data_IF_775074400282
#
_entry.id   IF_775074400282
#
_cell.length_a   1.000
_cell.length_b   1.000
_cell.length_c   1.000
_cell.angle_alpha   90.00
_cell.angle_beta   90.00
_cell.angle_gamma   90.00
#
_symmetry.space_group_name_H-M   'P 1'
#
loop_
_entity.id
_entity.type
_entity.pdbx_description
1 polymer ?
#
# COMPACT_ATOMS: atom_id res chain seq x y z
N UNK A 1 6.19 3.59 -2.62
CA UNK A 1 5.37 5.44 -2.51
C UNK A 1 5.82 5.63 -1.26
N UNK A 2 6.63 6.23 -0.70
CA UNK A 2 6.93 6.78 1.10
C UNK A 2 6.66 8.19 0.66
N UNK A 3 5.30 8.71 1.35
CA UNK A 3 5.32 9.48 1.69
C UNK A 3 6.29 10.54 2.01
N UNK A 4 6.77 11.79 1.51
CA UNK A 4 8.61 12.00 1.73
C UNK A 4 8.80 13.20 3.28
N UNK A 5 7.52 13.46 4.14
CA UNK A 5 7.33 13.95 4.90
C UNK A 5 6.95 13.66 6.38
N UNK A 6 6.38 12.64 6.35
CA UNK A 6 5.64 11.35 7.13
C UNK A 6 6.37 10.30 7.34
N UNK A 7 7.13 9.64 5.96
CA UNK A 7 7.74 8.38 5.81
C UNK A 7 6.70 7.32 5.77
N UNK A 8 4.83 7.52 5.71
CA UNK A 8 4.06 7.00 5.44
C UNK A 8 4.32 6.41 3.97
N UNK A 9 3.67 5.12 4.46
CA UNK A 9 3.73 3.78 2.87
C UNK A 9 2.35 3.95 2.81
N UNK A 10 2.07 4.37 1.16
CA UNK A 10 0.66 4.35 0.45
C UNK A 10 -0.12 5.42 1.68
N UNK A 11 0.21 6.75 1.94
CA UNK A 11 -0.19 7.27 2.81
C UNK A 11 -1.23 7.15 4.03
N UNK A 12 -0.87 6.20 4.75
CA UNK A 12 -1.35 5.33 5.62
C UNK A 12 -2.50 4.74 5.27
N UNK A 13 -2.56 4.40 4.89
CA UNK A 13 -3.21 3.66 4.05
C UNK A 13 -3.56 1.87 4.37
N UNK A 14 -4.15 0.68 5.13
CA UNK A 14 -3.95 -0.67 5.49
C UNK A 14 -3.76 -1.30 3.87
N UNK A 15 -2.45 -1.81 3.71
CA UNK A 15 -2.59 -2.55 2.29
C UNK A 15 -2.97 -3.87 2.45
N UNK A 16 -3.55 -4.15 4.03
CA UNK A 16 -4.13 -5.59 3.66
C UNK A 16 -5.87 -5.31 3.83
N UNK A 17 -6.41 -4.00 3.98
CA UNK A 17 -8.09 -3.80 4.12
C UNK A 17 -8.28 -3.69 2.30
N UNK A 18 -7.53 -3.68 1.50
CA UNK A 18 -7.52 -4.36 0.08
C UNK A 18 -7.91 -5.25 -0.40
N UNK A 19 -7.46 -6.61 0.29
CA UNK A 19 -7.86 -7.86 -0.04
C UNK A 19 -8.83 -8.55 0.65
N UNK A 20 -8.89 -7.50 2.24
CA UNK A 20 -9.88 -8.53 3.11
C UNK A 20 -11.25 -7.59 3.06
N UNK A 21 -10.88 -6.22 3.11
CA UNK A 21 -12.32 -5.30 3.08
C UNK A 21 -12.96 -4.87 2.00
N UNK A 22 -11.87 -5.03 0.99
CA UNK A 22 -12.23 -4.61 -1.00
C UNK A 22 -12.59 -3.10 -0.95
N UNK A 23 -12.00 -2.77 0.27
CA UNK A 23 -11.38 -1.13 0.18
C UNK A 23 -10.31 -0.35 1.00
N UNK A 24 -9.75 0.79 0.40
CA UNK A 24 -9.01 1.32 1.47
C UNK A 24 -9.55 2.11 2.66
N UNK A 25 -8.64 1.56 3.85
CA UNK A 25 -8.94 1.63 4.80
C UNK A 25 -7.99 2.58 5.62
N UNK A 26 -8.31 3.70 6.80
CA UNK A 26 -7.02 4.54 6.68
C UNK A 26 -6.46 3.20 7.96
N UNK A 27 -5.09 2.74 8.02
CA UNK A 27 -4.78 2.62 9.52
C UNK A 27 -4.16 3.46 10.31
N UNK A 28 -3.94 3.02 11.55
CA UNK A 28 -4.11 3.66 12.94
C UNK A 28 -2.27 3.45 13.32
N UNK A 29 -2.12 4.49 14.23
CA UNK A 29 -0.17 4.71 14.77
C UNK A 29 -0.25 3.50 15.10
N UNK A 30 -1.22 3.23 15.96
CA UNK A 30 -1.13 2.15 17.34
C UNK A 30 -0.09 0.66 16.44
N UNK A 31 -0.72 0.58 15.42
CA UNK A 31 -0.66 -0.14 14.57
C UNK A 31 -0.22 -0.16 13.43
N UNK A 32 1.50 -0.05 13.73
CA UNK A 32 2.39 0.30 12.60
C UNK A 32 3.75 -1.26 12.49
N UNK A 33 4.16 -1.32 11.30
CA UNK A 33 5.50 -1.79 11.10
C UNK A 33 6.26 -1.00 9.90
N UNK A 34 7.34 -0.83 10.73
CA UNK A 34 8.90 -0.44 9.66
C UNK A 34 9.70 -1.49 8.84
N UNK A 35 8.81 -1.56 7.39
CA UNK A 35 9.22 -2.53 6.29
C UNK A 35 9.74 -2.06 5.03
N UNK A 36 10.68 -2.24 4.11
CA UNK A 36 11.17 -1.63 2.84
C UNK A 36 11.49 -0.24 3.41
N UNK A 37 12.05 0.21 4.04
CA UNK A 37 12.24 1.97 4.27
C UNK A 37 11.15 3.00 4.64
N UNK A 38 9.79 2.11 4.47
CA UNK A 38 8.76 2.81 4.72
C UNK A 38 7.98 2.56 6.16
N UNK A 39 6.98 3.48 6.69
CA UNK A 39 6.17 3.50 7.84
C UNK A 39 5.01 2.35 7.30
N UNK A 40 4.27 1.15 7.47
CA UNK A 40 3.33 0.68 7.32
C UNK A 40 2.04 1.17 8.35
N UNK A 41 0.53 1.28 8.24
CA UNK A 41 0.08 1.47 9.15
C UNK A 41 -1.25 0.61 8.87
N UNK A 42 -1.77 0.35 9.67
CA UNK A 42 -3.07 -0.87 10.09
C UNK A 42 -4.14 -0.59 10.76
N UNK A 43 -5.54 -1.13 10.28
CA UNK A 43 -6.73 -0.93 11.02
C UNK A 43 -6.59 -1.51 12.08
N UNK A 44 -6.02 -2.79 12.12
CA UNK A 44 -6.01 -3.57 13.72
C UNK A 44 -4.68 -4.24 13.65
N UNK A 45 -4.80 -5.13 14.84
CA UNK A 45 -3.16 -5.92 14.70
C UNK A 45 -3.29 -7.01 13.63
N UNK A 46 -4.30 -7.89 13.75
CA UNK A 46 -4.32 -8.77 12.96
C UNK A 46 -4.14 -8.50 10.84
N UNK A 47 -4.16 -7.59 10.77
CA UNK A 47 -3.56 -6.84 9.23
C UNK A 47 -2.17 -6.09 9.09
N UNK A 48 -1.94 -5.66 10.62
CA UNK A 48 -0.22 -5.64 10.76
C UNK A 48 0.37 -7.35 10.82
N UNK A 49 -0.50 -8.18 11.41
CA UNK A 49 0.47 -9.57 11.62
C UNK A 49 0.53 -10.30 9.97
N UNK A 50 -0.68 -10.34 9.54
CA UNK A 50 -0.90 -10.73 8.22
C UNK A 50 0.34 -9.68 7.36
N UNK A 51 0.50 -8.74 6.85
CA UNK A 51 1.31 -8.08 6.69
C UNK A 51 2.83 -8.94 6.82
N UNK A 52 3.00 -9.05 8.01
CA UNK A 52 4.28 -8.84 8.69
C UNK A 52 4.63 -10.22 8.15
N UNK A 53 4.16 -11.26 8.14
CA UNK A 53 4.34 -12.77 7.85
C UNK A 53 4.68 -12.52 6.11
N UNK A 54 3.58 -11.89 5.44
CA UNK A 54 4.43 -12.07 3.52
C UNK A 54 3.63 -10.83 3.51
N UNK A 55 5.05 -9.50 3.27
CA UNK A 55 5.05 -8.17 2.98
C UNK A 55 4.38 -8.10 1.40
N UNK A 56 5.36 -9.31 0.53
CA UNK A 56 5.42 -8.95 -0.66
C UNK A 56 3.79 -9.40 -1.72
N UNK A 57 3.07 -9.71 -0.89
CA UNK A 57 1.45 -9.96 -1.12
C UNK A 57 0.52 -8.84 -0.62
N UNK A 58 0.74 -8.20 0.10
CA UNK A 58 0.00 -7.16 0.38
C UNK A 58 0.87 -5.93 -0.20
N UNK A 59 1.84 -5.71 -0.29
CA UNK A 59 2.42 -4.67 -0.85
C UNK A 59 1.95 -4.38 -2.76
N UNK A 60 2.17 -2.65 -2.57
CA UNK A 60 1.52 -2.51 -3.75
C UNK A 60 2.59 -2.59 -5.20
N UNK A 61 2.27 -3.20 -6.30
CA UNK A 61 3.40 -3.10 -6.95
C UNK A 61 3.59 -2.10 -7.66
N UNK A 62 4.61 -2.21 -8.36
CA UNK A 62 5.67 -1.04 -8.84
C UNK A 62 6.05 -0.02 -7.60
N UNK A 63 5.40 -0.53 -6.42
CA UNK A 63 5.97 0.09 -5.34
C UNK A 63 4.95 1.16 -4.71
N UNK A 64 3.77 1.04 -5.17
CA UNK A 64 2.72 1.57 -5.40
C UNK A 64 2.69 3.25 -6.29
N UNK A 65 3.49 3.04 -7.22
CA UNK A 65 3.50 4.39 -8.49
C UNK A 65 2.16 3.66 -9.71
N UNK A 66 1.85 4.32 -10.20
CA UNK A 66 0.87 3.56 -10.89
C UNK A 66 1.42 2.41 -12.55
N UNK A 67 0.91 1.91 -12.28
CA UNK A 67 1.66 1.16 -13.85
C UNK A 67 1.84 1.42 -14.95
N UNK A 68 0.57 2.27 -15.38
CA UNK A 68 0.65 3.28 -16.70
C UNK A 68 1.98 4.05 -16.76
N UNK A 69 2.12 4.79 -15.70
CA UNK A 69 3.27 5.68 -15.83
C UNK A 69 4.38 4.98 -15.96
N UNK A 70 4.65 3.74 -15.11
CA UNK A 70 5.62 3.15 -14.74
C UNK A 70 6.36 2.80 -16.46
N UNK A 71 5.22 2.24 -17.05
CA UNK A 71 5.54 1.76 -18.27
C UNK A 71 5.80 3.18 -19.61
N UNK A 72 5.71 4.06 -19.03
CA UNK A 72 6.49 4.73 -20.12
C UNK A 72 7.50 5.98 -19.53
N UNK A 73 8.32 4.96 -18.56
CA UNK A 73 9.27 5.46 -17.98
C UNK A 73 8.94 6.77 -16.37
N UNK A 74 7.64 6.82 -16.53
CA UNK A 74 7.28 8.19 -15.35
C UNK A 74 6.84 8.01 -14.12
N UNK A 75 7.95 7.80 -13.08
CA UNK A 75 7.24 7.30 -11.72
C UNK A 75 6.35 8.50 -11.12
N UNK A 76 4.93 8.09 -11.27
CA UNK A 76 3.82 8.75 -11.17
C UNK A 76 3.44 8.00 -9.62
N UNK A 77 2.88 9.02 -8.80
CA UNK A 77 2.31 8.20 -7.48
C UNK A 77 1.02 7.82 -8.06
N UNK A 78 0.38 6.89 -7.10
CA UNK A 78 -0.78 6.06 -7.21
C UNK A 78 -0.91 6.48 -6.22
N UNK A 79 -2.81 6.94 -6.11
CA UNK A 79 -3.94 7.14 -5.53
C UNK A 79 -4.41 5.79 -4.57
N UNK A 80 -4.37 5.94 -3.35
CA UNK A 80 -5.04 4.59 -2.75
C UNK A 80 -6.02 4.12 -3.18
N UNK A 81 -7.26 5.64 -3.48
CA UNK A 81 -8.47 4.87 -3.41
C UNK A 81 -8.64 4.80 -5.19
N UNK A 82 -7.64 4.87 -6.31
CA UNK A 82 -7.79 4.28 -7.44
C UNK A 82 -6.56 2.81 -7.86
N UNK A 83 -7.52 1.33 -7.55
CA UNK A 83 -7.03 0.13 -6.89
C UNK A 83 -7.53 -0.54 -8.10
N UNK A 84 -6.86 -1.76 -8.16
CA UNK A 84 -7.36 -2.51 -8.37
C UNK A 84 -6.80 -3.72 -7.78
N UNK A 85 -6.90 -5.05 -7.28
CA UNK A 85 -6.43 -6.13 -7.04
C UNK A 85 -6.46 -7.62 -7.92
N UNK A 86 -5.35 -7.88 -8.90
CA UNK A 86 -5.67 -8.64 -9.71
C UNK A 86 -4.41 -9.74 -9.55
N UNK A 87 -4.80 -11.00 -10.02
CA UNK A 87 -3.99 -12.20 -9.18
C UNK A 87 -3.35 -12.19 -8.39
N UNK A 88 -4.21 -11.59 -7.31
CA UNK A 88 -3.59 -11.43 -5.68
C UNK A 88 -2.46 -10.54 -5.46
N UNK A 89 -2.57 -9.44 -6.64
CA UNK A 89 -1.51 -8.44 -6.42
C UNK A 89 -2.09 -7.11 -6.66
N UNK A 90 -1.60 -6.21 -5.24
CA UNK A 90 -2.33 -4.73 -5.50
C UNK A 90 -1.92 -3.78 -6.12
N UNK A 91 -2.58 -3.41 -6.98
CA UNK A 91 -1.98 -2.01 -8.35
C UNK A 91 -2.61 -1.15 -7.88
N UNK A 92 -2.06 -0.13 -7.92
CA UNK A 92 -2.50 1.72 -7.57
C UNK A 92 -2.32 2.72 -8.84
N UNK A 93 -3.21 3.36 -8.96
CA UNK A 93 -3.29 3.75 -10.42
C UNK A 93 -2.99 5.75 -10.03
N UNK A 94 -3.33 6.75 -10.95
CA UNK A 94 -2.77 7.90 -10.26
C UNK A 94 -4.42 8.43 -11.51
N UNK A 95 -4.96 8.37 -12.79
CA UNK A 95 -5.78 7.79 -13.18
C UNK A 95 -6.77 7.31 -13.67
#
# INVERSE_FOLDING_TARGET
>A
MVDRHTGLAIYGIDPVAYFTDGKPTVGRADFELRHAGAVWRFENEGNREAFAADPPVYMPRFGGYDPVGVSRGVATPGNPALWIVNDQRLYLFYT
#
